data_IF_626829726197
#
_entry.id   IF_626829726197
#
_cell.length_a   1.000
_cell.length_b   1.000
_cell.length_c   1.000
_cell.angle_alpha   90.00
_cell.angle_beta   90.00
_cell.angle_gamma   90.00
#
_symmetry.space_group_name_H-M   'P 1'
#
loop_
_entity.id
_entity.type
_entity.pdbx_description
1 polymer ?
#
# COMPACT_ATOMS: atom_id res chain seq x y z
N UNK A 1 -5.37 -4.74 -17.77
CA UNK A 1 -5.34 -5.62 -16.36
C UNK A 1 -6.28 -6.01 -15.65
N UNK A 2 -7.62 -4.46 -15.52
CA UNK A 2 -8.65 -4.98 -14.99
C UNK A 2 -9.73 -6.68 -15.28
N UNK A 3 -9.24 -6.65 -16.91
CA UNK A 3 -10.19 -8.42 -16.99
C UNK A 3 -9.26 -9.25 -16.40
N UNK A 4 -8.35 -9.22 -16.06
CA UNK A 4 -7.10 -10.31 -15.42
C UNK A 4 -7.56 -10.12 -13.47
N UNK A 5 -8.03 -9.73 -13.45
CA UNK A 5 -8.54 -9.25 -11.71
C UNK A 5 -9.08 -10.78 -11.56
N UNK A 6 -9.85 -11.48 -12.07
CA UNK A 6 -10.73 -13.23 -11.54
C UNK A 6 -9.53 -13.86 -11.43
N UNK A 7 -8.41 -13.51 -11.99
CA UNK A 7 -7.31 -14.65 -12.13
C UNK A 7 -5.59 -14.00 -11.00
N UNK A 8 -5.87 -12.95 -10.28
CA UNK A 8 -5.30 -12.26 -9.54
C UNK A 8 -5.82 -12.53 -7.71
N UNK A 9 -4.28 -12.70 -7.28
CA UNK A 9 -4.52 -13.02 -6.05
C UNK A 9 -4.04 -11.79 -4.93
N UNK A 10 -3.40 -10.93 -5.71
CA UNK A 10 -2.59 -9.57 -5.60
C UNK A 10 -3.05 -8.70 -6.84
N UNK A 11 -2.86 -7.48 -6.30
CA UNK A 11 -2.06 -6.29 -7.30
C UNK A 11 -1.37 -5.19 -6.56
N UNK A 12 -0.30 -4.77 -7.25
CA UNK A 12 0.69 -4.00 -6.15
C UNK A 12 0.74 -2.82 -7.06
N UNK A 13 0.65 -1.71 -6.29
CA UNK A 13 0.00 -0.57 -6.34
C UNK A 13 1.85 0.44 -6.50
N UNK A 14 3.18 0.64 -7.33
CA UNK A 14 3.75 0.87 -6.91
C UNK A 14 3.38 2.78 -6.22
N UNK A 15 4.36 3.47 -5.34
CA UNK A 15 3.99 4.83 -4.78
C UNK A 15 5.50 5.38 -4.89
N UNK A 16 6.34 4.77 -5.96
CA UNK A 16 7.86 5.35 -6.05
C UNK A 16 7.92 5.31 -7.82
N UNK A 17 8.93 5.79 -8.42
CA UNK A 17 9.47 5.27 -9.38
C UNK A 17 10.29 4.05 -9.11
N UNK A 18 10.37 2.63 -9.86
CA UNK A 18 10.69 1.81 -9.54
C UNK A 18 12.08 1.69 -9.48
N UNK A 19 12.98 0.98 -9.06
CA UNK A 19 14.27 0.61 -9.53
C UNK A 19 15.05 1.12 -8.50
N UNK A 20 14.94 1.61 -7.34
CA UNK A 20 16.09 2.40 -6.12
C UNK A 20 15.15 2.44 -4.82
N UNK A 21 16.01 1.96 -3.80
CA UNK A 21 15.11 2.35 -2.63
C UNK A 21 14.88 4.13 -1.75
N UNK A 22 14.80 4.37 -0.88
CA UNK A 22 14.59 5.52 -0.18
C UNK A 22 13.79 6.67 -1.44
N UNK A 23 12.80 6.49 -2.56
CA UNK A 23 12.49 7.60 -2.74
C UNK A 23 11.38 8.65 -2.36
N UNK A 24 10.65 9.08 -2.69
CA UNK A 24 10.02 10.11 -2.24
C UNK A 24 8.74 9.34 -2.99
N UNK A 25 7.93 9.30 -1.26
CA UNK A 25 6.28 9.17 -1.58
C UNK A 25 5.62 9.78 -3.13
N UNK A 26 4.82 9.27 -3.92
CA UNK A 26 4.08 10.04 -4.66
C UNK A 26 2.67 9.74 -4.51
N UNK A 27 2.26 10.88 -3.88
CA UNK A 27 0.70 11.24 -3.40
C UNK A 27 -0.53 10.77 -4.91
N UNK A 28 0.18 11.33 -5.73
CA UNK A 28 -0.47 11.31 -7.26
C UNK A 28 -0.99 9.94 -7.49
N UNK A 29 -0.68 8.63 -6.63
CA UNK A 29 -1.16 7.65 -7.16
C UNK A 29 -2.52 7.16 -6.04
N UNK A 30 -2.73 8.25 -5.86
CA UNK A 30 -3.93 8.23 -4.79
C UNK A 30 -5.15 7.31 -5.73
N UNK A 31 -5.47 8.35 -7.08
CA UNK A 31 -6.73 8.08 -7.73
C UNK A 31 -6.51 6.83 -8.36
N UNK A 32 -5.31 6.11 -8.56
CA UNK A 32 -5.03 4.55 -9.25
C UNK A 32 -5.29 3.83 -8.21
N UNK A 33 -4.96 4.24 -6.82
CA UNK A 33 -4.90 2.96 -6.14
C UNK A 33 -6.68 3.12 -5.61
N UNK A 34 -7.83 4.06 -5.42
CA UNK A 34 -8.90 3.91 -5.27
C UNK A 34 -9.61 3.35 -6.24
N UNK A 35 -9.71 3.34 -7.53
CA UNK A 35 -10.10 2.75 -8.77
C UNK A 35 -10.00 1.84 -8.91
N UNK A 36 -8.78 1.06 -8.11
CA UNK A 36 -8.73 -0.48 -8.61
C UNK A 36 -9.05 -1.37 -7.27
N UNK A 37 -9.39 -0.50 -5.78
CA UNK A 37 -10.22 -0.92 -4.88
C UNK A 37 -11.56 -1.62 -5.30
N UNK A 38 -12.41 0.16 -5.75
CA UNK A 38 -13.54 -0.21 -6.80
C UNK A 38 -13.90 -1.72 -7.83
N UNK A 39 -12.61 -1.33 -8.18
CA UNK A 39 -12.73 -2.34 -9.37
C UNK A 39 -12.59 -3.70 -8.72
N UNK A 40 -11.81 -4.30 -7.59
CA UNK A 40 -11.54 -5.51 -6.74
C UNK A 40 -12.50 -5.80 -6.27
N UNK A 41 -13.32 -4.91 -5.26
CA UNK A 41 -14.75 -5.27 -4.54
C UNK A 41 -15.58 -5.70 -5.21
N UNK A 42 -16.23 -4.94 -6.42
CA UNK A 42 -16.96 -5.09 -8.01
C UNK A 42 -16.31 -6.84 -8.37
N UNK A 43 -15.69 -6.69 -8.93
CA UNK A 43 -15.47 -8.31 -9.13
C UNK A 43 -15.60 -9.72 -8.12
N UNK A 44 -14.72 -9.16 -6.58
CA UNK A 44 -15.24 -9.95 -5.22
C UNK A 44 -17.16 -9.98 -5.32
N UNK A 45 -17.35 -8.74 -5.60
CA UNK A 45 -18.95 -9.34 -5.73
C UNK A 45 -19.84 -10.05 -6.46
N UNK A 46 -18.92 -9.97 -7.71
CA UNK A 46 -19.39 -10.88 -8.50
C UNK A 46 -19.50 -12.31 -8.26
N UNK A 47 -18.89 -12.71 -7.69
CA UNK A 47 -18.28 -14.03 -7.35
C UNK A 47 -17.14 -14.26 -7.66
N UNK A 48 -15.96 -13.20 -8.06
CA UNK A 48 -14.55 -13.20 -8.30
C UNK A 48 -13.62 -14.06 -7.13
N UNK A 49 -12.32 -13.52 -7.46
CA UNK A 49 -11.44 -14.11 -6.47
C UNK A 49 -10.83 -13.06 -5.39
N UNK A 50 -10.75 -13.47 -3.94
CA UNK A 50 -10.68 -12.49 -3.03
C UNK A 50 -9.32 -11.77 -3.35
N UNK A 51 -9.11 -10.81 -4.28
CA UNK A 51 -7.70 -10.38 -4.36
C UNK A 51 -7.58 -9.27 -3.62
N UNK A 52 -6.30 -8.89 -3.15
CA UNK A 52 -5.31 -7.99 -2.19
C UNK A 52 -5.41 -7.10 -3.09
N UNK A 53 -5.02 -5.24 -2.34
CA UNK A 53 -4.59 -4.46 -2.94
C UNK A 53 -3.66 -4.17 -1.87
N UNK A 54 -2.26 -4.21 -2.68
CA UNK A 54 -0.69 -4.08 -1.79
C UNK A 54 -0.25 -2.59 -2.36
N UNK A 55 0.55 -1.31 -1.82
CA UNK A 55 1.11 -0.17 -2.29
C UNK A 55 2.37 -0.46 -1.75
N UNK A 56 3.24 -0.22 -2.83
CA UNK A 56 4.74 -0.73 -2.20
C UNK A 56 5.88 0.89 -2.91
N UNK A 57 6.22 1.60 -1.75
CA UNK A 57 7.40 2.57 -1.78
C UNK A 57 7.15 3.81 -1.18
N UNK A 58 8.22 3.98 -0.23
CA UNK A 58 8.18 5.41 0.69
C UNK A 58 7.36 5.15 1.86
N UNK A 59 6.51 4.19 2.03
CA UNK A 59 5.52 4.27 3.17
C UNK A 59 6.55 4.24 4.38
N UNK A 60 5.67 4.88 5.42
CA UNK A 60 6.10 5.67 6.60
C UNK A 60 5.20 6.11 7.50
N UNK A 61 5.96 6.49 8.96
CA UNK A 61 5.11 7.10 9.93
C UNK A 61 3.71 8.18 9.72
N UNK A 62 4.43 9.01 9.08
CA UNK A 62 3.67 10.21 8.81
C UNK A 62 2.60 9.73 7.42
N UNK A 63 2.62 9.10 6.73
CA UNK A 63 1.37 8.97 5.48
C UNK A 63 0.94 7.59 5.82
N UNK A 64 1.01 6.42 6.54
CA UNK A 64 0.82 5.26 6.67
C UNK A 64 -0.92 5.23 6.92
N UNK A 65 -1.25 6.16 8.07
CA UNK A 65 -2.78 6.59 8.02
C UNK A 65 -3.21 6.98 6.49
N UNK A 66 -2.79 7.61 6.03
CA UNK A 66 -3.47 8.49 4.59
C UNK A 66 -3.28 7.47 3.79
N UNK A 67 -2.84 6.36 3.84
CA UNK A 67 -2.59 5.17 2.91
C UNK A 67 -3.49 4.17 3.27
N UNK A 68 -3.67 3.87 4.07
CA UNK A 68 -4.75 3.00 4.52
C UNK A 68 -6.13 3.34 4.02
N UNK A 69 -6.39 5.07 4.48
CA UNK A 69 -7.59 5.12 3.74
C UNK A 69 -8.03 5.44 2.61
N UNK A 70 -6.86 4.88 1.58
CA UNK A 70 -7.20 4.84 0.10
C UNK A 70 -7.91 3.71 -0.26
N UNK A 71 -7.76 2.42 0.70
CA UNK A 71 -8.41 0.84 0.65
C UNK A 71 -7.17 0.06 0.65
N UNK A 72 -6.03 -0.14 0.86
CA UNK A 72 -5.32 -0.90 1.03
C UNK A 72 -5.31 -1.79 2.03
N UNK A 73 -4.85 -3.28 1.63
CA UNK A 73 -5.13 -4.15 2.08
C UNK A 73 -3.66 -4.39 2.72
N UNK A 74 -2.61 -4.10 1.77
CA UNK A 74 -1.51 -4.52 2.59
C UNK A 74 0.17 -3.38 1.83
N UNK A 75 0.14 -2.54 2.94
CA UNK A 75 1.62 -1.72 2.40
C UNK A 75 3.36 -2.14 2.78
N UNK A 76 3.87 -2.11 1.75
CA UNK A 76 5.31 -2.68 1.71
C UNK A 76 6.36 -1.10 2.52
N UNK A 77 6.72 -1.63 3.77
CA UNK A 77 7.51 -1.07 4.36
C UNK A 77 9.20 -1.03 3.79
N UNK A 78 10.05 -0.17 3.71
CA UNK A 78 11.46 -0.77 3.27
C UNK A 78 12.17 0.86 4.44
N UNK A 79 12.65 2.04 4.09
CA UNK A 79 13.17 2.50 4.56
C UNK A 79 12.17 3.37 5.64
N UNK A 80 11.11 3.24 5.90
CA UNK A 80 10.60 3.96 7.08
C UNK A 80 10.84 2.75 8.17
N UNK A 81 10.83 1.24 8.34
CA UNK A 81 11.25 0.53 9.14
C UNK A 81 12.91 0.25 9.23
N UNK A 82 13.56 0.21 8.18
CA UNK A 82 14.90 -0.02 8.49
C UNK A 82 16.02 1.77 8.26
N UNK A 83 16.00 2.21 8.99
CA UNK A 83 16.79 3.34 9.03
C UNK A 83 17.63 3.91 10.33
N UNK A 84 18.45 5.00 10.06
CA UNK A 84 19.25 5.74 10.94
C UNK A 84 18.80 6.47 12.26
N UNK A 85 17.53 6.71 12.56
CA UNK A 85 16.57 7.09 13.02
C UNK A 85 15.94 6.72 14.41
N UNK A 86 16.23 5.18 14.67
CA UNK A 86 15.67 4.13 15.58
C UNK A 86 15.76 2.82 15.16
N UNK A 87 15.53 1.52 16.19
CA UNK A 87 15.23 0.31 16.42
C UNK A 87 13.93 -0.22 15.06
N UNK A 88 14.48 -0.91 14.98
CA UNK A 88 13.17 -2.11 13.77
C UNK A 88 11.75 -1.65 14.79
N UNK A 89 12.04 -2.15 16.53
CA UNK A 89 10.56 -1.72 16.94
C UNK A 89 10.01 -0.51 16.67
N UNK A 90 11.20 0.70 17.05
CA UNK A 90 10.34 1.88 17.54
C UNK A 90 9.88 2.61 15.99
N UNK A 91 10.47 2.05 14.97
CA UNK A 91 10.04 2.15 13.79
C UNK A 91 9.09 1.87 13.91
N UNK A 92 8.35 0.29 14.08
CA UNK A 92 7.22 0.20 13.81
C UNK A 92 6.28 0.32 14.82
N UNK A 93 6.60 0.63 16.19
CA UNK A 93 5.78 0.99 16.91
C UNK A 93 4.92 2.37 16.83
N UNK A 94 6.19 3.36 15.81
CA UNK A 94 5.61 4.66 15.10
C UNK A 94 4.45 4.40 14.18
N UNK A 95 4.38 3.66 12.97
CA UNK A 95 4.02 2.89 12.50
C UNK A 95 2.71 2.35 12.54
N UNK A 96 2.69 1.59 13.82
CA UNK A 96 1.32 1.12 14.36
C UNK A 96 0.35 1.90 14.54
N UNK A 97 1.25 3.27 15.63
CA UNK A 97 0.59 4.30 16.54
C UNK A 97 -0.02 5.03 15.38
N UNK A 98 0.70 5.29 14.12
CA UNK A 98 0.02 6.49 13.20
C UNK A 98 -1.36 5.60 12.44
N UNK A 99 -1.44 4.65 12.72
CA UNK A 99 -2.56 3.43 11.98
C UNK A 99 -4.07 3.10 12.86
N UNK A 100 -3.03 3.67 14.51
CA UNK A 100 -3.98 3.57 15.71
C UNK A 100 -4.18 2.04 16.01
N UNK A 101 -3.55 1.11 15.68
CA UNK A 101 -3.38 0.38 16.20
C UNK A 101 -2.45 0.06 18.20
#
# INVERSE_FOLDING_TARGET
MLPLLPDLDLVLVMSVVPGKGGQSFMPEVEGKVRALRDAIDSQIEAGGRVTKLMIDGGIKDHNAAMVAEWGIDIAVVGSGLINDRGTVAENLAAIEAALGK
#
